data_IF_187022278024
#
_entry.id   IF_187022278024
#
_cell.length_a   1.000
_cell.length_b   1.000
_cell.length_c   1.000
_cell.angle_alpha   90.00
_cell.angle_beta   90.00
_cell.angle_gamma   90.00
#
_symmetry.space_group_name_H-M   'P 1'
#
loop_
_entity.id
_entity.type
_entity.pdbx_description
1 polymer ?
#
# COMPACT_ATOMS: atom_id res chain seq x y z
N UNK A 1 0.65 -5.89 27.01
CA UNK A 1 1.09 -7.18 26.55
C UNK A 1 1.35 -7.35 24.45
N UNK A 2 2.44 -7.10 24.23
CA UNK A 2 2.97 -6.73 22.87
C UNK A 2 1.90 -7.87 22.02
N UNK A 3 1.31 -7.30 21.58
CA UNK A 3 0.78 -7.93 20.23
C UNK A 3 1.73 -8.42 19.26
N UNK A 4 1.59 -9.26 19.14
CA UNK A 4 3.03 -9.66 18.26
C UNK A 4 1.74 -10.44 16.90
N UNK A 5 2.09 -10.62 15.74
CA UNK A 5 1.93 -11.07 14.69
C UNK A 5 2.81 -12.90 14.52
N UNK A 6 1.98 -13.98 14.64
CA UNK A 6 2.48 -15.10 14.57
C UNK A 6 3.61 -15.12 13.38
N UNK A 7 4.72 -15.60 13.11
CA UNK A 7 5.82 -15.50 11.80
C UNK A 7 4.93 -16.94 10.98
N UNK A 8 4.59 -17.87 11.52
CA UNK A 8 4.11 -18.44 10.35
C UNK A 8 2.40 -18.10 9.59
N UNK A 9 2.43 -17.27 9.85
CA UNK A 9 0.82 -16.65 9.54
C UNK A 9 0.48 -16.53 7.90
N UNK A 10 2.12 -16.34 7.17
CA UNK A 10 1.89 -16.35 5.94
C UNK A 10 2.09 -17.60 4.73
N UNK A 11 2.64 -18.72 5.52
CA UNK A 11 2.26 -20.04 5.10
C UNK A 11 1.27 -20.67 5.08
N UNK A 12 0.22 -20.20 5.19
CA UNK A 12 -1.13 -20.66 5.53
C UNK A 12 -2.38 -19.05 5.24
N UNK A 13 -1.71 -18.36 4.54
CA UNK A 13 -2.50 -17.29 4.86
C UNK A 13 -4.06 -17.47 4.22
N UNK A 14 -4.07 -17.97 3.03
CA UNK A 14 -5.27 -18.48 2.60
C UNK A 14 -6.41 -19.36 3.35
N UNK A 15 -5.63 -20.31 4.11
CA UNK A 15 -6.50 -21.03 5.23
C UNK A 15 -6.70 -20.36 6.60
N UNK A 16 -6.43 -19.32 7.13
CA UNK A 16 -6.68 -19.12 8.26
C UNK A 16 -6.36 -17.67 8.79
N UNK A 17 -4.94 -17.35 7.87
CA UNK A 17 -3.67 -16.54 8.24
C UNK A 17 -4.58 -15.13 7.80
N UNK A 18 -5.27 -15.16 6.92
CA UNK A 18 -5.69 -13.77 6.77
C UNK A 18 -6.83 -13.09 7.90
N UNK A 19 -7.42 -14.29 8.52
CA UNK A 19 -8.52 -13.61 9.42
C UNK A 19 -7.98 -13.30 11.27
N UNK A 20 -6.21 -14.17 11.33
CA UNK A 20 -5.55 -13.88 12.42
C UNK A 20 -4.93 -12.19 12.14
N UNK A 21 -4.12 -12.09 10.92
CA UNK A 21 -3.78 -10.64 10.25
C UNK A 21 -5.02 -9.76 10.53
N UNK A 22 -6.32 -9.86 9.50
CA UNK A 22 -7.30 -8.75 9.65
C UNK A 22 -7.63 -8.62 11.63
N UNK A 23 -7.38 -9.54 12.44
CA UNK A 23 -7.96 -9.65 13.77
C UNK A 23 -6.47 -8.70 14.82
N UNK A 24 -5.40 -9.09 14.09
CA UNK A 24 -4.17 -8.22 14.75
C UNK A 24 -4.03 -6.84 14.41
N UNK A 25 -4.66 -6.32 13.03
CA UNK A 25 -5.08 -5.06 12.74
C UNK A 25 -5.58 -4.34 13.78
N UNK A 26 -6.84 -4.74 13.66
CA UNK A 26 -8.21 -4.29 14.07
C UNK A 26 -7.94 -4.12 16.01
N UNK A 27 -7.07 -4.98 16.65
CA UNK A 27 -7.02 -4.98 18.29
C UNK A 27 -5.70 -4.07 18.19
N UNK A 28 -5.00 -3.73 17.30
CA UNK A 28 -3.90 -2.81 17.41
C UNK A 28 -4.42 -1.68 17.06
N UNK A 29 -5.43 -1.61 16.36
CA UNK A 29 -6.29 0.27 16.28
C UNK A 29 -7.66 0.71 17.12
N UNK A 30 -7.80 -0.95 18.40
CA UNK A 30 -9.23 -0.71 18.78
C UNK A 30 -8.48 0.55 19.99
N UNK A 31 -7.91 0.85 20.84
CA UNK A 31 -7.68 2.33 21.75
C UNK A 31 -7.12 3.14 20.75
N UNK A 32 -7.31 3.97 20.20
CA UNK A 32 -6.97 4.49 19.09
C UNK A 32 -7.59 5.28 17.60
N UNK A 33 -8.20 6.61 17.84
CA UNK A 33 -9.04 7.14 16.86
C UNK A 33 -8.12 7.22 15.42
N UNK A 34 -6.94 7.01 15.37
CA UNK A 34 -5.85 6.90 14.53
C UNK A 34 -5.03 6.08 13.74
N UNK A 35 -4.82 5.59 12.60
CA UNK A 35 -4.48 4.37 12.41
C UNK A 35 -2.98 4.41 12.58
N UNK A 36 -2.28 5.83 12.71
CA UNK A 36 -1.10 5.69 12.98
C UNK A 36 -0.16 5.64 14.42
N UNK A 37 -1.27 6.05 14.99
CA UNK A 37 -0.86 6.29 16.20
C UNK A 37 -1.47 5.53 17.59
N UNK A 38 -0.81 5.41 18.57
CA UNK A 38 -1.36 3.97 19.61
C UNK A 38 -1.73 5.20 20.40
N UNK A 39 -2.23 4.56 21.39
CA UNK A 39 -3.05 5.31 22.81
C UNK A 39 -2.29 6.15 23.78
N UNK A 40 -1.00 6.14 23.26
CA UNK A 40 -0.14 7.27 23.83
C UNK A 40 0.58 8.26 23.06
N UNK A 41 -0.28 8.57 22.14
CA UNK A 41 0.27 9.59 20.96
C UNK A 41 1.58 9.15 20.31
N UNK A 42 1.87 8.01 20.28
CA UNK A 42 3.53 7.81 19.43
C UNK A 42 2.87 6.60 18.44
N UNK A 43 3.45 6.48 17.44
CA UNK A 43 3.32 5.96 15.52
C UNK A 43 3.25 4.62 16.46
N UNK A 44 2.23 4.12 15.81
CA UNK A 44 2.16 2.59 15.83
C UNK A 44 2.66 1.80 14.48
N UNK A 45 4.18 1.59 14.60
CA UNK A 45 5.08 1.24 13.61
C UNK A 45 4.68 -0.22 13.42
N UNK A 46 4.33 -1.28 14.15
CA UNK A 46 3.74 -2.40 14.02
C UNK A 46 2.98 -2.77 13.08
N UNK A 47 1.88 -2.08 13.11
CA UNK A 47 1.07 -2.18 12.28
C UNK A 47 1.31 -1.85 10.71
N UNK A 48 2.14 -1.01 10.59
CA UNK A 48 2.52 -0.54 9.04
C UNK A 48 3.84 -1.12 9.18
N UNK A 49 4.61 -2.07 10.03
CA UNK A 49 5.21 -2.90 9.34
C UNK A 49 4.48 -4.16 8.49
N UNK A 50 3.47 -4.31 9.58
CA UNK A 50 2.82 -5.65 9.53
C UNK A 50 2.19 -5.07 7.46
N UNK A 51 1.66 -4.21 7.39
CA UNK A 51 0.68 -3.94 6.05
C UNK A 51 2.04 -4.09 5.14
N UNK A 52 3.31 -3.43 5.19
CA UNK A 52 4.54 -3.28 4.91
C UNK A 52 4.63 -4.88 4.30
N UNK A 53 4.96 -5.38 4.78
CA UNK A 53 5.26 -7.15 4.67
C UNK A 53 4.19 -7.40 4.29
N UNK A 54 2.59 -7.40 4.58
CA UNK A 54 1.74 -8.19 3.86
C UNK A 54 1.46 -8.05 1.97
N UNK A 55 2.49 -6.28 1.64
CA UNK A 55 2.65 -6.03 0.34
C UNK A 55 3.51 -6.97 -0.14
N UNK A 56 4.64 -6.73 0.40
CA UNK A 56 5.37 -7.78 -0.12
C UNK A 56 6.02 -9.54 -0.12
N UNK A 57 4.63 -9.93 0.96
CA UNK A 57 4.01 -11.75 0.79
C UNK A 57 3.39 -11.54 -0.71
N UNK A 58 2.77 -10.38 -1.34
CA UNK A 58 2.11 -10.62 -2.45
C UNK A 58 2.76 -10.24 -3.50
N UNK A 59 3.73 -9.41 -3.44
CA UNK A 59 4.98 -9.23 -4.62
C UNK A 59 5.83 -10.28 -4.37
N UNK A 60 6.54 -11.88 -3.43
CA UNK A 60 6.86 -12.43 -3.51
C UNK A 60 5.69 -13.84 -3.81
N UNK A 61 4.86 -13.63 -4.45
CA UNK A 61 3.98 -14.22 -4.82
C UNK A 61 3.20 -15.62 -3.59
N UNK A 62 3.63 -15.50 -2.52
CA UNK A 62 3.10 -16.19 -1.53
C UNK A 62 1.50 -15.94 -1.20
N UNK A 63 1.20 -13.92 -1.63
CA UNK A 63 -0.21 -14.12 -1.01
C UNK A 63 -0.75 -13.63 -2.40
N UNK A 64 -1.82 -13.60 -2.71
CA UNK A 64 -2.82 -13.79 -4.18
C UNK A 64 -3.36 -12.58 -3.92
N UNK A 65 -3.97 -11.98 -5.27
CA UNK A 65 -4.18 -10.21 -5.78
C UNK A 65 -5.62 -10.22 -5.05
N UNK A 66 -6.13 -11.16 -5.13
CA UNK A 66 -7.83 -11.03 -4.20
C UNK A 66 -7.64 -11.44 -3.26
N UNK A 67 -6.99 -12.11 -2.40
CA UNK A 67 -6.53 -11.92 -0.84
C UNK A 67 -6.28 -10.58 -0.02
N UNK A 68 -4.93 -10.16 -0.97
CA UNK A 68 -4.69 -8.43 -0.53
C UNK A 68 -5.70 -7.93 -0.45
N UNK A 69 -6.52 -7.33 -1.38
CA UNK A 69 -7.53 -6.62 -2.04
C UNK A 69 -8.50 -6.87 -0.78
N UNK A 70 -8.71 -7.83 -0.63
CA UNK A 70 -10.10 -8.44 0.70
C UNK A 70 -9.63 -8.08 1.91
N UNK A 71 -8.37 -8.26 1.98
CA UNK A 71 -7.45 -7.51 3.54
C UNK A 71 -7.15 -6.18 3.75
N UNK A 72 -7.07 -5.07 2.58
CA UNK A 72 -6.72 -3.74 2.43
C UNK A 72 -8.25 -3.23 2.73
N UNK A 73 -9.08 -3.91 2.16
CA UNK A 73 -11.10 -3.63 2.05
C UNK A 73 -11.57 -3.69 3.30
N UNK A 74 -11.47 -4.71 4.52
CA UNK A 74 -11.11 -4.75 5.51
C UNK A 74 -10.92 -3.78 6.64
N UNK A 75 -9.46 -3.69 6.16
CA UNK A 75 -8.61 -2.43 7.43
C UNK A 75 -8.87 -1.50 6.94
N UNK A 76 -9.13 -0.98 5.86
CA UNK A 76 -10.05 0.38 5.26
C UNK A 76 -11.44 0.76 6.41
N UNK A 77 -12.18 -0.43 6.48
CA UNK A 77 -13.08 0.08 7.40
C UNK A 77 -12.59 0.13 9.01
N UNK A 78 -11.63 -0.23 9.47
CA UNK A 78 -10.86 0.21 11.06
C UNK A 78 -10.99 1.16 11.51
N UNK A 79 -10.70 2.69 10.93
CA UNK A 79 -11.04 3.85 11.36
C UNK A 79 -10.85 4.21 9.52
N UNK A 80 -11.36 5.63 9.93
CA UNK A 80 -11.59 6.74 8.72
C UNK A 80 -10.21 7.28 8.66
N UNK A 81 -8.51 7.33 8.69
CA UNK A 81 -7.92 7.84 8.43
C UNK A 81 -7.13 5.91 7.57
N UNK A 82 -7.73 5.12 7.87
CA UNK A 82 -7.04 3.92 7.56
C UNK A 82 -6.41 3.49 5.75
N UNK A 83 -7.18 4.24 5.39
CA UNK A 83 -7.33 4.08 4.01
C UNK A 83 -5.64 4.91 3.03
N UNK A 84 -6.21 5.82 4.58
CA UNK A 84 -4.59 6.92 3.53
C UNK A 84 -3.29 6.16 4.29
N UNK A 85 -3.51 5.37 5.78
CA UNK A 85 -2.37 4.95 5.90
C UNK A 85 -1.77 3.77 5.33
N UNK A 86 -2.70 3.22 4.44
CA UNK A 86 -2.30 1.76 3.29
C UNK A 86 -1.40 2.84 2.49
N UNK A 87 -2.29 3.77 1.88
CA UNK A 87 -1.33 4.40 0.70
C UNK A 87 -0.02 4.79 0.92
N UNK A 88 0.07 5.89 1.97
CA UNK A 88 1.37 5.92 2.55
C UNK A 88 2.53 4.85 2.38
N UNK A 89 1.54 3.12 3.39
CA UNK A 89 2.92 2.21 2.47
C UNK A 89 2.86 1.98 1.55
N UNK A 90 1.90 2.14 0.51
CA UNK A 90 2.03 1.83 -1.05
C UNK A 90 3.00 2.85 -1.46
N UNK A 91 3.09 3.96 -1.34
CA UNK A 91 4.12 5.05 -1.41
C UNK A 91 5.56 4.47 -1.28
N UNK A 92 5.43 3.99 -0.31
CA UNK A 92 7.35 3.87 0.59
C UNK A 92 7.47 2.00 -0.30
N UNK A 93 6.54 1.18 -0.63
CA UNK A 93 6.66 0.38 -1.22
C UNK A 93 6.92 0.80 -3.04
N UNK A 94 6.27 1.75 -3.28
CA UNK A 94 6.41 2.26 -5.23
C UNK A 94 8.03 2.57 -4.86
N UNK A 95 8.42 3.62 -4.17
CA UNK A 95 9.44 3.84 -3.92
C UNK A 95 10.83 2.59 -4.22
N UNK A 96 10.47 1.74 -3.49
CA UNK A 96 11.26 0.43 -2.89
C UNK A 96 11.21 -0.55 -4.25
N UNK A 97 9.98 -0.38 -5.29
CA UNK A 97 10.06 -1.33 -6.44
C UNK A 97 10.55 -0.24 -7.43
N UNK A 98 10.83 0.64 -8.22
CA UNK A 98 10.38 1.53 -8.97
C UNK A 98 12.76 2.15 -9.21
N UNK A 99 12.91 0.91 -8.47
CA UNK A 99 14.54 0.95 -8.32
C UNK A 99 14.92 -0.32 -9.83
N UNK A 100 15.18 0.83 -10.77
CA UNK A 100 15.56 0.29 -11.79
C UNK A 100 16.69 -0.81 -12.31
N UNK A 101 16.72 -1.72 -11.23
CA UNK A 101 17.28 -3.07 -11.62
C UNK A 101 16.65 -4.02 -12.02
N UNK A 102 17.05 -5.43 -12.26
CA UNK A 102 16.66 -6.22 -13.54
C UNK A 102 15.98 -7.57 -12.12
N UNK A 103 16.80 -7.42 -10.52
CA UNK A 103 15.71 -8.17 -9.69
C UNK A 103 14.40 -7.00 -9.31
N UNK A 104 14.29 -6.41 -9.53
CA UNK A 104 13.57 -5.71 -9.15
C UNK A 104 11.71 -5.72 -10.32
N UNK A 105 12.09 -6.26 -11.25
CA UNK A 105 11.04 -5.44 -12.59
C UNK A 105 9.73 -6.54 -12.05
N UNK A 106 10.09 -8.01 -11.80
CA UNK A 106 8.84 -8.80 -11.73
C UNK A 106 8.07 -8.20 -10.52
N UNK A 107 9.00 -7.74 -9.48
CA UNK A 107 8.02 -7.08 -7.70
C UNK A 107 7.45 -5.29 -8.85
N UNK A 108 8.08 -5.14 -9.34
CA UNK A 108 6.87 -3.66 -9.81
C UNK A 108 5.45 -3.91 -10.81
N UNK A 109 6.09 -4.99 -11.71
CA UNK A 109 4.79 -5.27 -12.25
C UNK A 109 3.47 -5.92 -11.51
N UNK A 110 4.02 -6.76 -10.36
CA UNK A 110 2.91 -6.79 -9.79
C UNK A 110 2.37 -5.82 -8.71
N UNK A 111 3.19 -5.01 -8.15
CA UNK A 111 2.69 -3.82 -7.35
C UNK A 111 2.33 -2.80 -7.90
N UNK A 112 2.44 -2.45 -10.03
CA UNK A 112 1.84 -1.73 -10.74
C UNK A 112 0.30 -2.90 -10.78
N UNK A 113 -0.16 -3.99 -11.17
CA UNK A 113 -0.82 -4.79 -10.94
C UNK A 113 -2.04 -4.54 -10.20
N UNK A 114 -1.57 -4.63 -9.06
CA UNK A 114 -2.10 -4.11 -7.44
C UNK A 114 -2.97 -2.89 -7.62
N UNK A 115 -2.09 -1.99 -7.63
CA UNK A 115 -2.75 -0.44 -7.87
C UNK A 115 -3.81 -0.63 -8.57
N UNK A 116 -4.09 -1.09 -10.10
CA UNK A 116 -4.72 -0.85 -10.80
C UNK A 116 -5.97 -1.64 -10.37
N UNK A 117 -5.74 -2.14 -9.32
CA UNK A 117 -7.20 -3.28 -8.87
C UNK A 117 -7.83 -2.11 -7.13
N UNK A 118 -6.91 -1.46 -6.88
CA UNK A 118 -6.91 -0.57 -5.72
C UNK A 118 -8.25 -0.10 -5.73
N UNK A 119 -8.60 0.80 -6.42
CA UNK A 119 -9.69 1.66 -6.34
C UNK A 119 -10.85 0.72 -6.36
N UNK A 120 -10.88 -0.69 -6.52
CA UNK A 120 -11.93 -1.69 -5.99
C UNK A 120 -12.57 -1.39 -4.35
N UNK A 121 -11.34 -1.00 -3.85
CA UNK A 121 -11.26 -1.17 -1.98
C UNK A 121 -10.89 0.32 -1.75
N UNK A 122 -10.18 0.86 -2.41
CA UNK A 122 -9.80 2.27 -1.93
C UNK A 122 -10.48 3.40 -2.47
N UNK A 123 -11.01 4.81 -2.55
CA UNK A 123 -11.59 5.83 -3.49
C UNK A 123 -10.52 6.16 -4.22
N UNK A 124 -11.02 6.20 -5.46
CA UNK A 124 -9.47 6.48 -6.81
C UNK A 124 -9.66 8.19 -6.66
N UNK A 125 -10.44 8.94 -5.88
CA UNK A 125 -9.82 10.05 -6.06
C UNK A 125 -8.79 10.38 -5.03
N UNK A 126 -9.10 9.36 -3.61
CA UNK A 126 -7.89 9.33 -2.67
C UNK A 126 -6.37 8.48 -2.99
N UNK A 127 -6.43 7.61 -4.03
CA UNK A 127 -5.39 7.18 -4.88
C UNK A 127 -4.60 8.31 -5.09
N UNK A 128 -4.90 8.63 -6.68
CA UNK A 128 -4.63 10.04 -7.19
C UNK A 128 -4.19 10.81 -6.63
N UNK A 129 -4.62 11.47 -5.26
CA UNK A 129 -4.17 12.50 -4.36
C UNK A 129 -2.76 12.15 -3.93
N UNK A 130 -2.36 10.62 -3.53
CA UNK A 130 -1.30 10.17 -2.56
C UNK A 130 -0.51 9.45 -3.09
N UNK A 131 -0.51 9.20 -4.67
CA UNK A 131 0.36 8.28 -5.59
C UNK A 131 1.04 9.48 -6.63
N UNK A 132 2.32 9.08 -6.99
CA UNK A 132 3.18 9.57 -8.36
C UNK A 132 2.53 10.10 -9.22
N UNK A 133 2.34 10.38 -10.09
CA UNK A 133 2.09 10.87 -11.51
C UNK A 133 2.38 9.84 -12.49
N UNK A 134 3.40 9.77 -12.01
CA UNK A 134 4.48 8.59 -13.02
C UNK A 134 3.68 7.03 -12.87
N UNK A 135 3.54 6.61 -11.87
CA UNK A 135 3.07 5.18 -10.80
C UNK A 135 1.57 5.63 -11.43
N UNK A 136 1.05 6.57 -11.08
CA UNK A 136 -0.60 6.63 -11.97
C UNK A 136 -0.61 6.13 -13.23
N UNK A 137 0.14 6.56 -14.02
CA UNK A 137 0.37 6.53 -15.21
C UNK A 137 0.38 4.92 -15.86
N UNK A 138 2.03 4.49 -15.00
CA UNK A 138 2.13 3.00 -15.24
C UNK A 138 1.48 1.85 -15.00
N UNK A 139 0.77 2.06 -13.82
CA UNK A 139 -0.61 1.74 -13.43
C UNK A 139 -1.87 1.68 -14.16
N UNK A 140 -1.65 2.66 -15.09
CA UNK A 140 -2.63 3.05 -16.05
C UNK A 140 -3.71 3.97 -15.35
N UNK A 141 -3.97 4.25 -13.91
CA UNK A 141 -5.02 4.48 -13.67
C UNK A 141 -5.17 6.31 -14.27
N UNK A 142 -4.24 6.73 -14.59
CA UNK A 142 -4.42 8.32 -14.96
C UNK A 142 -3.74 8.14 -16.60
N UNK A 143 -4.49 8.22 -17.70
CA UNK A 143 -4.14 8.97 -18.91
C UNK A 143 -3.65 10.17 -19.57
N UNK A 144 -2.07 10.68 -19.19
CA UNK A 144 -1.90 12.08 -19.33
C UNK A 144 -0.62 11.90 -19.74
N UNK A 145 -0.63 11.81 -21.96
CA UNK A 145 0.64 11.63 -22.67
C UNK A 145 1.16 13.27 -22.67
N UNK A 146 0.26 13.99 -22.10
CA UNK A 146 0.42 15.71 -22.34
C UNK A 146 1.14 16.26 -21.04
N UNK A 147 1.57 15.86 -20.11
CA UNK A 147 2.47 17.03 -19.27
C UNK A 147 4.01 16.97 -19.45
N UNK A 148 4.74 16.78 -20.32
CA UNK A 148 5.91 16.27 -21.05
C UNK A 148 6.03 17.30 -22.03
N UNK A 149 4.86 17.25 -22.41
CA UNK A 149 5.42 17.86 -23.89
C UNK A 149 4.69 19.95 -24.03
N UNK A 150 4.83 20.34 -22.47
CA UNK A 150 5.06 21.61 -22.99
C UNK A 150 6.41 22.01 -22.05
N UNK A 151 7.35 22.08 -23.20
CA UNK A 151 8.64 22.84 -22.98
C UNK A 151 8.82 23.88 -22.85
N UNK A 152 8.97 24.32 -21.10
CA UNK A 152 9.31 25.47 -20.98
C UNK A 152 10.05 26.26 -21.35
N UNK A 153 10.54 27.10 -22.74
CA UNK A 153 11.29 27.51 -23.40
C UNK A 153 11.82 28.84 -22.04
N UNK A 154 12.78 28.36 -21.46
CA UNK A 154 13.57 29.56 -20.86
C UNK A 154 14.29 30.21 -21.76
N UNK A 155 14.06 31.14 -21.97
CA UNK A 155 14.70 32.55 -23.25
C UNK A 155 16.10 33.12 -21.79
N UNK A 156 17.16 32.79 -21.47
CA UNK A 156 18.00 33.48 -20.86
C UNK A 156 18.57 34.31 -22.05
N UNK A 157 18.45 35.77 -21.89
CA UNK A 157 19.36 36.83 -22.40
C UNK A 157 20.86 36.71 -21.65
N UNK A 158 21.91 36.36 -22.65
CA UNK A 158 23.12 36.57 -22.58
C UNK A 158 23.79 37.98 -22.32
#
# INVERSE_FOLDING_TARGET
MSNKLNPDVWKQFDKGGKSEFVKFIKLSSKDSDHFLLNKNGGFNSVQIKAIHELIWQFLNKNVRKETILQVFSEIATTTSDASSAILDVLNNVDCETSVNTDAMQDERLLFLQLLKDLSKVIPENLIKERLEIDTLQDAGIVKNRLFYSKFIKIKTKL
#
